data_IF_783099075066
#
_entry.id   IF_783099075066
#
_cell.length_a   1.000
_cell.length_b   1.000
_cell.length_c   1.000
_cell.angle_alpha   90.00
_cell.angle_beta   90.00
_cell.angle_gamma   90.00
#
_symmetry.space_group_name_H-M   'P 1'
#
loop_
_entity.id
_entity.type
_entity.pdbx_description
1 polymer ?
#
# COMPACT_ATOMS: atom_id res chain seq x y z
N UNK A 1 -22.96 33.23 -38.34
CA UNK A 1 -23.53 32.46 -38.43
C UNK A 1 -23.85 31.39 -37.97
N UNK A 2 -24.90 31.13 -37.03
CA UNK A 2 -25.20 30.08 -35.59
C UNK A 2 -25.94 29.17 -36.44
N UNK A 3 -25.20 27.74 -35.86
CA UNK A 3 -26.19 26.62 -36.20
C UNK A 3 -25.86 25.54 -34.74
N UNK A 4 -26.94 26.22 -34.20
CA UNK A 4 -27.34 25.26 -32.88
C UNK A 4 -27.73 24.09 -33.27
N UNK A 5 -27.47 22.59 -33.39
CA UNK A 5 -28.09 21.59 -33.09
C UNK A 5 -28.89 20.95 -31.56
N UNK A 6 -30.13 20.90 -31.76
CA UNK A 6 -31.02 20.16 -30.72
C UNK A 6 -31.18 18.78 -31.13
N UNK A 7 -30.85 17.97 -29.81
CA UNK A 7 -31.03 17.11 -29.93
C UNK A 7 -32.28 16.69 -29.19
N UNK A 8 -33.28 15.69 -29.54
CA UNK A 8 -34.64 15.80 -28.69
C UNK A 8 -34.08 14.90 -27.43
N UNK A 9 -34.86 15.22 -26.18
CA UNK A 9 -35.35 14.66 -25.00
C UNK A 9 -36.37 13.95 -25.76
N UNK A 10 -36.31 12.47 -25.40
CA UNK A 10 -37.67 11.15 -25.20
C UNK A 10 -37.01 10.00 -26.05
N UNK A 11 -36.31 9.18 -25.22
CA UNK A 11 -36.79 7.38 -25.14
C UNK A 11 -36.11 7.19 -24.17
N UNK A 12 -36.79 5.55 -23.59
CA UNK A 12 -36.46 4.99 -22.60
C UNK A 12 -36.62 5.03 -21.02
N UNK A 13 -37.59 4.89 -20.69
CA UNK A 13 -38.65 4.55 -19.69
C UNK A 13 -39.48 3.09 -19.82
N UNK A 14 -38.91 2.52 -20.03
CA UNK A 14 -39.27 1.01 -20.05
C UNK A 14 -38.72 -0.10 -19.99
N UNK A 15 -39.11 -1.26 -19.20
CA UNK A 15 -38.65 -2.73 -18.62
C UNK A 15 -37.44 -2.87 -17.86
N UNK A 16 -37.39 -3.21 -17.03
CA UNK A 16 -36.63 -3.95 -16.42
C UNK A 16 -37.51 -4.43 -14.69
N UNK A 17 -38.13 -4.94 -15.24
CA UNK A 17 -38.84 -5.99 -14.16
C UNK A 17 -39.25 -7.66 -14.66
N UNK A 18 -38.43 -8.35 -14.79
CA UNK A 18 -39.01 -9.63 -14.70
C UNK A 18 -37.60 -10.43 -14.62
N UNK A 19 -37.39 -11.03 -13.40
CA UNK A 19 -36.54 -12.32 -13.11
C UNK A 19 -35.19 -12.37 -12.50
N UNK A 20 -35.14 -12.33 -11.08
CA UNK A 20 -34.50 -12.56 -9.95
C UNK A 20 -35.30 -13.72 -9.29
N UNK A 21 -35.67 -14.88 -9.26
CA UNK A 21 -35.99 -16.33 -8.66
C UNK A 21 -35.23 -17.31 -8.64
N UNK A 22 -34.56 -17.12 -7.63
CA UNK A 22 -33.45 -18.74 -7.45
C UNK A 22 -32.31 -18.48 -8.11
N UNK A 23 -30.87 -18.48 -6.92
CA UNK A 23 -29.54 -18.82 -6.84
C UNK A 23 -29.43 -18.76 -5.36
N UNK A 24 -29.75 -19.64 -4.62
CA UNK A 24 -29.11 -19.92 -3.71
C UNK A 24 -28.11 -21.25 -4.05
N UNK A 25 -26.75 -20.81 -3.92
CA UNK A 25 -25.55 -21.26 -4.04
C UNK A 25 -24.06 -20.69 -3.55
N UNK A 26 -23.84 -21.13 -2.46
CA UNK A 26 -22.74 -20.73 -1.52
C UNK A 26 -21.22 -20.62 -2.87
N UNK A 27 -20.93 -19.29 -3.48
CA UNK A 27 -19.65 -19.86 -4.20
C UNK A 27 -18.38 -19.49 -3.71
N UNK A 28 -17.78 -20.70 -3.15
CA UNK A 28 -16.72 -20.43 -2.16
C UNK A 28 -15.28 -20.55 -3.51
N UNK A 29 -14.44 -19.19 -3.69
CA UNK A 29 -13.64 -18.86 -4.40
C UNK A 29 -12.59 -19.85 -3.50
N UNK A 30 -11.73 -21.32 -4.10
CA UNK A 30 -11.24 -21.83 -3.17
C UNK A 30 -9.49 -21.02 -4.24
N UNK A 31 -8.78 -19.99 -3.58
CA UNK A 31 -7.23 -19.98 -3.73
C UNK A 31 -6.33 -21.10 -3.65
N UNK A 32 -5.64 -21.77 -4.31
CA UNK A 32 -5.13 -22.89 -4.23
C UNK A 32 -3.35 -22.78 -3.01
N UNK A 33 -3.51 -21.73 -2.13
CA UNK A 33 -2.17 -20.78 -1.98
C UNK A 33 -2.25 -20.97 -0.72
N UNK A 34 -3.20 -20.02 -0.05
CA UNK A 34 -3.74 -19.88 1.17
C UNK A 34 -4.44 -20.82 1.72
N UNK A 35 -4.27 -21.22 3.42
CA UNK A 35 -5.39 -21.65 4.27
C UNK A 35 -6.38 -20.79 4.79
N UNK A 36 -6.36 -19.49 4.30
CA UNK A 36 -7.34 -18.29 4.45
C UNK A 36 -8.63 -18.44 3.96
N UNK A 37 -10.07 -18.43 4.45
CA UNK A 37 -10.86 -18.36 3.32
C UNK A 37 -11.50 -17.17 3.60
N UNK A 38 -11.16 -16.31 2.48
CA UNK A 38 -11.77 -14.85 2.54
C UNK A 38 -13.24 -14.95 1.93
N UNK A 39 -14.20 -14.48 2.33
CA UNK A 39 -15.76 -14.46 2.36
C UNK A 39 -15.56 -13.60 1.25
N UNK A 40 -16.68 -14.34 -0.16
CA UNK A 40 -16.79 -13.53 -1.23
C UNK A 40 -17.77 -12.96 -0.40
N UNK A 41 -18.00 -11.36 -0.66
CA UNK A 41 -18.53 -9.99 -0.23
C UNK A 41 -20.18 -10.05 -1.66
N UNK A 42 -21.08 -10.38 -0.66
CA UNK A 42 -22.05 -10.43 -1.73
C UNK A 42 -22.82 -8.79 -1.56
N UNK A 43 -22.49 -8.09 -0.80
CA UNK A 43 -22.73 -6.76 -0.66
C UNK A 43 -22.34 -5.52 -2.10
N UNK A 44 -22.81 -5.03 -2.80
CA UNK A 44 -22.51 -4.30 -3.88
C UNK A 44 -21.61 -3.28 -3.02
N UNK A 45 -19.98 -3.49 -3.36
CA UNK A 45 -18.99 -3.10 -3.55
C UNK A 45 -18.69 -2.22 -4.17
N UNK A 46 -18.76 -1.01 -3.97
CA UNK A 46 -18.43 0.16 -5.15
C UNK A 46 -17.43 0.38 -5.78
N UNK A 47 -17.22 -0.96 -6.65
CA UNK A 47 -15.87 -1.34 -7.35
C UNK A 47 -15.60 -0.02 -8.19
N UNK A 48 -14.06 -0.03 -7.85
CA UNK A 48 -13.30 0.86 -8.92
C UNK A 48 -13.10 0.54 -10.36
N UNK A 49 -13.74 0.57 -11.32
CA UNK A 49 -13.45 -0.95 -13.00
C UNK A 49 -13.47 -1.85 -12.72
N UNK A 50 -13.54 -2.59 -11.74
CA UNK A 50 -14.28 -3.97 -11.63
C UNK A 50 -13.20 -3.90 -10.75
N UNK A 51 -11.87 -3.35 -9.91
CA UNK A 51 -10.98 -4.16 -9.67
C UNK A 51 -11.55 -4.24 -7.85
N UNK A 52 -10.62 -5.15 -7.32
CA UNK A 52 -11.39 -5.31 -5.54
C UNK A 52 -9.44 -4.93 -5.13
N UNK A 53 -9.96 -3.69 -3.94
CA UNK A 53 -9.36 -2.73 -3.36
C UNK A 53 -8.73 -3.49 -1.55
N UNK A 54 -7.86 -3.75 -1.80
CA UNK A 54 -7.40 -4.01 -0.56
C UNK A 54 -6.33 -2.63 0.49
N UNK A 55 -6.59 -2.91 1.51
CA UNK A 55 -6.12 -1.80 2.54
C UNK A 55 -4.91 -2.61 3.39
N UNK A 56 -3.83 -2.46 3.57
CA UNK A 56 -2.95 -2.95 4.07
C UNK A 56 -2.34 -2.30 5.20
N UNK A 57 -1.98 -2.83 7.11
CA UNK A 57 -1.72 -1.61 7.99
C UNK A 57 -0.61 -2.43 8.52
N UNK A 58 0.70 -2.29 7.69
CA UNK A 58 1.47 -2.79 8.90
C UNK A 58 1.38 -2.13 10.53
N UNK A 59 1.05 -2.97 11.25
CA UNK A 59 1.17 -2.37 13.03
C UNK A 59 2.47 -2.73 13.98
N UNK A 60 2.48 -1.85 14.70
CA UNK A 60 3.07 -2.19 15.77
C UNK A 60 3.11 -1.18 16.48
N UNK A 61 2.48 -1.33 17.77
CA UNK A 61 1.82 -0.46 19.14
C UNK A 61 0.99 0.48 18.69
N UNK A 62 -0.22 0.58 17.75
CA UNK A 62 -0.71 0.73 16.67
C UNK A 62 -2.40 1.26 17.75
N UNK A 63 -2.63 0.65 19.31
CA UNK A 63 -3.53 0.55 19.79
C UNK A 63 -4.39 1.99 19.95
N UNK A 64 -3.67 3.21 19.79
CA UNK A 64 -4.59 4.18 20.41
C UNK A 64 -5.18 5.29 18.97
N UNK A 65 -4.39 4.66 17.69
CA UNK A 65 -5.05 5.18 16.21
C UNK A 65 -5.49 4.66 15.22
N UNK A 66 -5.36 2.95 15.73
CA UNK A 66 -6.18 1.94 14.67
C UNK A 66 -7.47 2.45 14.59
N UNK A 67 -8.20 2.64 15.67
CA UNK A 67 -9.68 2.66 15.56
C UNK A 67 -9.61 4.04 14.67
N UNK A 68 -9.26 5.09 14.79
CA UNK A 68 -9.54 5.92 14.17
C UNK A 68 -9.52 6.21 12.11
N UNK A 69 -8.07 5.71 12.49
CA UNK A 69 -7.40 4.93 10.69
C UNK A 69 -8.62 3.95 10.24
N UNK A 70 -9.18 3.27 10.90
CA UNK A 70 -10.43 2.40 10.22
C UNK A 70 -11.83 2.70 10.01
N UNK A 71 -11.55 3.67 10.87
CA UNK A 71 -13.07 4.06 10.89
C UNK A 71 -13.71 5.07 10.04
N UNK A 72 -12.25 5.68 9.00
CA UNK A 72 -12.15 6.91 8.23
C UNK A 72 -12.06 6.02 6.85
N UNK A 73 -11.81 5.22 6.48
CA UNK A 73 -11.98 3.63 5.32
C UNK A 73 -12.95 4.01 4.44
N UNK A 74 -12.45 4.64 3.33
CA UNK A 74 -13.90 4.98 2.26
C UNK A 74 -14.59 3.07 2.02
N UNK A 75 -15.86 3.22 1.74
CA UNK A 75 -16.76 1.79 1.66
C UNK A 75 -16.27 0.81 0.25
N UNK A 76 -15.32 1.71 -0.61
CA UNK A 76 -14.71 1.09 -1.76
C UNK A 76 -13.83 0.19 -1.29
N UNK A 77 -13.26 -0.21 0.21
CA UNK A 77 -11.78 -0.47 0.69
C UNK A 77 -13.18 -2.27 0.88
N UNK A 78 -12.67 -3.25 -0.20
CA UNK A 78 -12.85 -4.97 -0.11
C UNK A 78 -12.24 -5.31 0.63
N UNK A 79 -11.37 -5.25 0.72
CA UNK A 79 -10.57 -6.29 2.01
C UNK A 79 -9.67 -5.58 2.76
N UNK A 80 -9.66 -5.65 4.34
CA UNK A 80 -9.06 -4.78 5.21
C UNK A 80 -8.07 -6.09 5.91
N UNK A 81 -6.59 -5.36 5.83
CA UNK A 81 -5.34 -6.67 6.74
C UNK A 81 -4.83 -5.65 7.28
N UNK A 82 -4.32 -6.16 8.26
CA UNK A 82 -3.44 -5.73 9.75
C UNK A 82 -2.39 -6.88 10.14
N UNK A 83 -1.01 -6.27 9.71
CA UNK A 83 -0.24 -7.55 9.93
C UNK A 83 0.51 -6.49 11.08
N UNK A 84 0.38 -7.60 12.64
CA UNK A 84 1.60 -6.92 13.63
C UNK A 84 2.31 -7.40 13.77
N UNK A 85 3.56 -6.48 13.94
CA UNK A 85 4.85 -6.81 13.82
C UNK A 85 5.47 -6.99 15.74
N UNK A 86 4.50 -8.17 16.17
CA UNK A 86 4.39 -8.17 17.55
C UNK A 86 4.54 -7.21 19.01
N UNK A 87 3.64 -6.88 18.78
CA UNK A 87 2.93 -5.65 19.51
C UNK A 87 2.60 -6.09 20.87
N UNK A 88 3.17 -5.01 22.29
CA UNK A 88 3.44 -5.36 23.34
C UNK A 88 1.75 -4.44 23.96
N UNK A 89 0.51 -4.39 22.93
CA UNK A 89 -0.50 -2.98 23.65
C UNK A 89 -1.47 -4.10 23.03
N UNK A 90 -2.65 -3.30 22.95
CA UNK A 90 -4.11 -4.03 22.39
C UNK A 90 -4.44 -4.18 20.92
N UNK A 91 -3.34 -3.88 19.95
CA UNK A 91 -3.29 -3.75 19.03
C UNK A 91 -4.50 -4.56 17.99
N UNK A 92 -3.84 -6.10 18.19
CA UNK A 92 -4.33 -7.05 17.99
C UNK A 92 -5.56 -7.75 18.14
N UNK A 93 -6.37 -7.07 19.20
CA UNK A 93 -7.87 -7.56 20.07
C UNK A 93 -8.30 -6.70 19.54
N UNK A 94 -8.00 -5.05 19.32
CA UNK A 94 -8.61 -4.27 18.55
C UNK A 94 -8.77 -4.12 17.00
N UNK A 95 -7.62 -4.82 16.60
CA UNK A 95 -8.05 -5.25 14.53
C UNK A 95 -9.13 -5.89 14.76
N UNK A 96 -9.34 -7.32 15.65
CA UNK A 96 -9.99 -8.13 15.29
C UNK A 96 -11.21 -7.39 15.93
N UNK A 97 -11.98 -6.98 16.72
CA UNK A 97 -12.69 -5.90 17.17
C UNK A 97 -13.96 -5.20 15.90
N UNK A 98 -12.56 -4.91 15.23
CA UNK A 98 -12.85 -3.58 14.24
C UNK A 98 -12.99 -4.67 12.88
N UNK A 99 -13.38 -5.69 12.49
CA UNK A 99 -13.38 -7.47 11.69
C UNK A 99 -12.02 -6.83 10.78
N UNK A 100 -10.86 -6.92 10.81
CA UNK A 100 -9.70 -6.68 10.30
C UNK A 100 -9.24 -8.49 10.14
N UNK A 101 -8.86 -8.61 8.82
CA UNK A 101 -8.16 -9.73 8.88
C UNK A 101 -6.72 -9.57 9.28
N UNK A 102 -6.03 -10.37 10.30
CA UNK A 102 -5.26 -9.96 11.36
C UNK A 102 -4.23 -10.81 11.29
N UNK A 103 -2.97 -10.86 10.91
CA UNK A 103 -1.59 -11.62 11.08
C UNK A 103 -0.87 -11.36 11.66
N UNK A 104 -0.11 -12.09 12.74
CA UNK A 104 0.48 -11.67 13.93
C UNK A 104 1.98 -12.56 13.84
N UNK A 105 2.75 -11.48 13.45
CA UNK A 105 4.67 -11.99 13.83
C UNK A 105 5.00 -12.55 15.20
N UNK A 106 5.57 -13.54 15.03
CA UNK A 106 5.84 -14.61 16.29
C UNK A 106 7.20 -13.77 16.97
N UNK A 107 7.76 -12.48 16.42
CA UNK A 107 8.38 -11.88 16.51
C UNK A 107 8.92 -10.44 16.40
N UNK A 108 9.44 -9.44 16.32
CA UNK A 108 9.41 -8.41 16.03
C UNK A 108 10.75 -8.40 14.64
N UNK A 109 10.08 -8.69 13.67
CA UNK A 109 10.84 -8.74 11.77
C UNK A 109 11.56 -7.39 11.36
N UNK A 110 10.51 -6.38 11.85
CA UNK A 110 11.30 -5.06 11.22
C UNK A 110 10.11 -4.43 10.39
N UNK A 111 10.37 -3.10 9.88
CA UNK A 111 8.97 -2.76 8.93
C UNK A 111 8.75 -3.34 7.82
N UNK A 112 10.05 -3.17 6.88
CA UNK A 112 10.37 -4.09 5.25
C UNK A 112 9.70 -5.28 5.38
N UNK A 113 10.20 -5.91 6.93
CA UNK A 113 9.66 -7.85 6.48
C UNK A 113 7.77 -7.39 6.80
N UNK A 114 7.55 -6.53 7.56
CA UNK A 114 6.19 -6.51 7.93
C UNK A 114 5.23 -6.21 7.03
N UNK A 115 5.73 -5.16 5.88
CA UNK A 115 4.86 -5.36 4.32
C UNK A 115 5.28 -5.90 3.90
N UNK A 116 6.12 -6.86 3.87
CA UNK A 116 6.63 -8.07 2.76
C UNK A 116 5.17 -8.98 2.87
N UNK A 117 5.20 -9.19 4.18
CA UNK A 117 3.53 -10.04 4.81
C UNK A 117 2.47 -9.51 4.46
N UNK A 118 2.17 -8.29 4.23
CA UNK A 118 0.96 -7.12 4.07
C UNK A 118 0.75 -7.40 2.94
N UNK A 119 1.67 -7.13 1.60
CA UNK A 119 1.66 -7.53 0.29
C UNK A 119 1.29 -9.30 0.16
N UNK A 120 1.91 -9.78 0.23
CA UNK A 120 1.56 -11.46 0.39
C UNK A 120 -0.08 -11.57 0.80
N UNK A 121 -0.06 -11.49 1.89
CA UNK A 121 -1.86 -11.49 1.84
C UNK A 121 -2.39 -11.09 1.54
N UNK A 122 -2.53 -9.40 0.57
CA UNK A 122 -3.46 -8.98 -0.10
C UNK A 122 -3.31 -9.88 -1.57
N UNK A 123 -2.24 -9.81 -1.76
CA UNK A 123 -2.29 -10.93 -3.12
C UNK A 123 -2.78 -12.29 -3.38
N UNK A 124 -2.84 -12.85 -1.77
CA UNK A 124 -3.51 -14.03 -1.68
C UNK A 124 -4.77 -13.93 -1.47
N UNK A 125 -5.55 -12.97 -0.93
CA UNK A 125 -6.80 -12.23 -0.94
C UNK A 125 -7.25 -11.79 -2.19
N UNK A 126 -6.79 -11.49 -3.08
CA UNK A 126 -6.95 -11.32 -4.63
C UNK A 126 -7.22 -10.00 -4.68
N UNK A 127 -6.62 -9.40 -4.07
CA UNK A 127 -6.98 -7.57 -4.43
C UNK A 127 -5.98 -7.39 -5.74
N UNK A 128 -6.75 -6.40 -6.47
CA UNK A 128 -6.02 -5.94 -7.32
C UNK A 128 -4.95 -4.58 -7.42
N UNK A 129 -5.64 -3.92 -6.34
CA UNK A 129 -5.04 -2.99 -5.98
C UNK A 129 -4.98 -2.88 -4.61
N UNK A 130 -3.55 -2.68 -4.14
CA UNK A 130 -3.23 -2.93 -2.37
C UNK A 130 -2.53 -1.38 -2.02
N UNK A 131 -3.20 -0.66 -0.82
CA UNK A 131 -3.18 0.57 -0.49
C UNK A 131 -2.24 0.10 0.87
N UNK A 132 -1.08 0.65 0.91
CA UNK A 132 -0.41 0.78 2.18
C UNK A 132 -0.58 1.81 2.46
N UNK A 133 -1.23 2.06 4.01
CA UNK A 133 -1.40 2.65 4.88
C UNK A 133 -1.08 3.21 6.34
N UNK A 134 -0.15 3.68 6.50
CA UNK A 134 0.14 3.33 8.39
C UNK A 134 -0.74 3.58 9.70
N UNK A 135 -1.18 2.66 10.69
CA UNK A 135 -2.69 2.68 11.45
C UNK A 135 -2.36 3.92 12.36
N UNK A 136 -0.95 4.99 12.21
CA UNK A 136 -0.47 6.14 12.82
C UNK A 136 -1.59 7.00 13.36
N UNK A 137 -2.40 6.90 12.31
CA UNK A 137 -3.10 8.16 11.73
C UNK A 137 -2.09 9.74 11.24
N UNK A 138 -1.18 9.59 10.94
CA UNK A 138 -0.08 10.72 10.06
C UNK A 138 -1.00 10.76 8.96
N UNK A 139 -1.42 9.59 7.93
CA UNK A 139 -2.11 10.41 6.77
C UNK A 139 -3.48 10.12 6.73
N UNK A 140 -4.26 10.65 6.10
CA UNK A 140 -5.71 10.68 5.93
C UNK A 140 -6.34 9.00 5.28
N UNK A 141 -7.22 8.75 5.78
CA UNK A 141 -7.86 7.64 4.76
C UNK A 141 -8.29 7.98 3.68
N UNK A 142 -8.92 9.06 4.22
CA UNK A 142 -9.97 9.72 2.88
C UNK A 142 -8.98 9.79 1.83
N UNK A 143 -7.83 9.32 1.25
CA UNK A 143 -7.16 9.62 0.00
C UNK A 143 -6.84 8.18 -0.44
N UNK A 144 -7.37 7.25 -0.34
CA UNK A 144 -7.62 6.05 -0.40
C UNK A 144 -8.15 5.99 -2.12
N UNK A 145 -9.42 6.31 -1.80
CA UNK A 145 -10.18 6.57 -2.86
C UNK A 145 -9.51 7.43 -4.30
N UNK A 146 -8.69 8.25 -3.91
CA UNK A 146 -8.25 9.43 -5.23
C UNK A 146 -7.14 8.15 -5.62
N UNK A 147 -6.16 7.69 -4.90
CA UNK A 147 -4.86 6.88 -4.88
C UNK A 147 -5.63 5.22 -5.39
N UNK A 148 -6.60 4.71 -5.35
CA UNK A 148 -7.28 3.44 -5.98
C UNK A 148 -7.39 3.93 -7.14
N UNK A 149 -7.85 5.13 -7.42
CA UNK A 149 -8.64 5.08 -8.37
C UNK A 149 -7.55 4.96 -9.69
N UNK A 150 -6.63 6.09 -9.44
CA UNK A 150 -5.60 5.99 -10.37
C UNK A 150 -4.67 5.09 -10.87
N UNK A 151 -4.79 3.99 -9.66
CA UNK A 151 -4.41 2.13 -9.92
C UNK A 151 -5.13 1.68 -11.13
N UNK A 152 -6.42 1.44 -10.30
CA UNK A 152 -7.71 0.56 -11.02
C UNK A 152 -7.90 1.05 -12.56
N UNK A 153 -8.09 2.40 -12.83
CA UNK A 153 -7.76 2.57 -14.29
C UNK A 153 -6.50 2.47 -15.05
N UNK A 154 -5.28 1.64 -14.47
CA UNK A 154 -4.61 1.40 -14.74
C UNK A 154 -3.62 2.90 -15.92
N UNK A 155 -3.84 4.27 -15.12
CA UNK A 155 -2.92 4.79 -15.28
C UNK A 155 -1.58 4.93 -14.62
N UNK A 156 -1.63 4.64 -13.32
CA UNK A 156 -0.07 4.58 -12.65
C UNK A 156 -0.33 2.96 -12.32
N UNK A 157 0.82 2.42 -12.19
CA UNK A 157 1.39 0.92 -11.57
C UNK A 157 1.58 1.39 -9.70
N UNK A 158 2.52 2.30 -9.59
CA UNK A 158 2.37 2.81 -8.16
C UNK A 158 1.63 4.04 -7.63
N UNK A 159 1.35 4.58 -6.86
CA UNK A 159 0.92 6.45 -6.91
C UNK A 159 1.24 6.52 -5.15
N UNK A 160 1.92 6.92 -5.27
CA UNK A 160 2.70 7.78 -3.56
C UNK A 160 2.11 9.19 -3.46
N UNK A 161 1.20 9.09 -1.87
CA UNK A 161 1.49 10.26 -1.39
C UNK A 161 2.40 10.98 -0.92
N UNK A 162 2.21 11.87 -1.39
CA UNK A 162 3.52 13.15 -1.41
C UNK A 162 2.96 14.16 -0.67
N UNK A 163 3.79 14.16 0.39
CA UNK A 163 3.89 15.32 1.87
C UNK A 163 4.40 16.56 1.35
N UNK A 164 5.14 16.52 0.11
CA UNK A 164 5.96 17.91 -0.42
C UNK A 164 5.02 18.41 -1.63
N UNK A 165 4.27 17.86 -2.61
CA UNK A 165 3.52 18.75 -3.44
C UNK A 165 2.56 19.60 -3.43
N UNK A 166 2.12 19.59 -2.23
CA UNK A 166 0.68 20.62 -1.41
C UNK A 166 1.70 21.89 -0.78
N UNK A 167 3.18 21.87 -0.51
CA UNK A 167 4.18 22.67 0.31
C UNK A 167 3.53 23.08 1.43
N UNK A 168 3.26 22.27 2.27
CA UNK A 168 2.54 22.30 3.39
C UNK A 168 3.43 21.48 5.06
N UNK A 169 4.01 20.46 3.96
CA UNK A 169 4.82 19.65 4.83
C UNK A 169 5.42 20.37 5.93
N UNK A 170 5.95 21.21 6.26
CA UNK A 170 6.39 22.15 7.32
C UNK A 170 5.35 22.63 8.07
N UNK A 171 4.22 22.77 7.55
CA UNK A 171 2.91 23.72 8.41
C UNK A 171 2.83 22.42 8.92
N UNK A 172 2.15 21.22 8.36
CA UNK A 172 1.84 19.79 9.07
C UNK A 172 2.73 19.59 10.38
N UNK A 173 3.89 20.13 10.55
CA UNK A 173 4.50 20.09 11.48
C UNK A 173 5.80 19.16 11.36
N UNK A 174 6.11 19.11 9.82
CA UNK A 174 7.42 18.19 10.20
C UNK A 174 8.92 19.05 10.41
N UNK A 175 9.55 18.13 10.90
CA UNK A 175 10.98 18.92 11.71
C UNK A 175 11.95 19.06 10.42
N UNK A 176 12.35 20.52 10.60
CA UNK A 176 13.09 21.15 9.60
C UNK A 176 14.30 20.39 8.89
N UNK A 177 14.97 19.75 10.11
CA UNK A 177 15.94 19.05 9.84
C UNK A 177 15.46 18.01 8.91
N UNK A 178 14.53 16.87 8.80
CA UNK A 178 13.75 15.47 8.50
C UNK A 178 13.50 16.35 6.79
N UNK A 179 12.97 17.87 6.80
CA UNK A 179 12.70 18.51 5.46
C UNK A 179 13.41 18.87 4.62
N UNK A 180 15.06 19.27 5.04
CA UNK A 180 15.98 19.72 4.30
C UNK A 180 17.03 18.06 3.67
N UNK A 181 16.51 16.97 4.95
CA UNK A 181 17.46 15.57 4.70
C UNK A 181 16.46 15.16 3.51
N UNK A 182 15.05 14.99 3.72
CA UNK A 182 14.20 14.99 2.49
C UNK A 182 14.49 15.40 1.45
N UNK A 183 14.69 16.68 0.76
CA UNK A 183 14.76 17.33 -0.40
C UNK A 183 16.29 16.45 -0.92
N UNK A 184 17.00 17.02 -0.30
CA UNK A 184 18.90 16.56 -0.13
C UNK A 184 18.55 14.95 -0.64
N UNK A 185 17.83 14.05 0.05
CA UNK A 185 17.75 12.88 -1.01
C UNK A 185 17.21 12.35 -2.01
N UNK A 186 16.06 13.31 -2.18
CA UNK A 186 14.93 13.00 -3.17
C UNK A 186 15.70 13.77 -4.24
N UNK A 187 16.72 14.65 -4.30
CA UNK A 187 17.38 15.34 -5.65
C UNK A 187 18.74 14.05 -5.33
N UNK A 188 18.72 13.69 -4.80
CA UNK A 188 19.89 12.86 -4.86
C UNK A 188 19.50 11.20 -6.04
N UNK A 189 18.46 11.25 -5.45
CA UNK A 189 17.56 10.20 -6.11
C UNK A 189 16.81 10.65 -7.37
N UNK A 190 16.22 11.63 -7.85
CA UNK A 190 15.47 12.02 -8.53
C UNK A 190 17.24 11.86 -9.86
N UNK A 191 18.45 12.36 -9.35
CA UNK A 191 19.51 12.65 -10.64
C UNK A 191 19.89 11.37 -10.87
N UNK A 192 20.04 10.43 -10.08
CA UNK A 192 20.70 8.93 -10.26
C UNK A 192 19.61 7.86 -10.97
N UNK A 193 18.31 7.97 -10.12
CA UNK A 193 17.39 6.85 -10.65
C UNK A 193 16.83 7.55 -12.03
N UNK A 194 17.32 9.13 -12.54
CA UNK A 194 16.28 9.68 -13.91
C UNK A 194 15.02 9.44 -13.91
N UNK A 195 14.55 10.09 -12.85
CA UNK A 195 12.77 10.27 -12.75
C UNK A 195 12.90 11.50 -12.03
N UNK A 196 11.68 11.94 -11.92
CA UNK A 196 11.19 13.26 -11.14
C UNK A 196 10.12 13.28 -10.29
N UNK A 197 10.79 12.77 -9.41
CA UNK A 197 9.26 12.62 -8.31
C UNK A 197 9.83 13.40 -7.22
N UNK A 198 8.73 13.85 -6.22
CA UNK A 198 8.29 15.26 -5.48
C UNK A 198 9.08 14.60 -4.20
N UNK A 199 8.68 13.38 -3.75
CA UNK A 199 9.52 12.39 -2.79
C UNK A 199 9.40 11.00 -2.78
N UNK A 200 10.16 10.77 -2.50
CA UNK A 200 10.36 9.17 -2.30
C UNK A 200 10.48 8.16 -0.64
N UNK A 201 10.30 9.32 0.14
CA UNK A 201 10.26 8.68 1.73
C UNK A 201 8.69 8.68 2.38
N UNK A 202 7.97 8.74 2.04
CA UNK A 202 6.43 8.62 2.10
C UNK A 202 6.26 6.97 2.44
N UNK A 203 5.21 6.58 3.47
CA UNK A 203 4.92 5.64 3.71
C UNK A 203 3.40 5.47 2.92
N UNK A 204 2.68 6.61 2.43
CA UNK A 204 1.74 6.22 2.46
C UNK A 204 1.66 6.12 0.61
N UNK A 205 1.23 4.72 -0.31
CA UNK A 205 1.68 4.08 -1.39
C UNK A 205 0.51 3.01 -1.41
N UNK A 206 -0.13 3.39 -2.88
CA UNK A 206 -0.81 2.36 -3.55
C UNK A 206 -0.22 1.43 -4.77
N UNK A 207 -0.11 0.64 -4.80
CA UNK A 207 0.36 -0.75 -5.98
C UNK A 207 -0.52 -1.34 -6.91
N UNK A 208 -0.37 -1.87 -7.90
CA UNK A 208 -0.76 -2.37 -8.88
C UNK A 208 -0.39 -4.43 -8.26
N UNK A 209 -1.43 -5.19 -8.46
CA UNK A 209 -1.37 -6.97 -8.50
C UNK A 209 -0.10 -6.82 -8.91
N UNK A 210 -0.03 -6.86 -10.83
CA UNK A 210 0.74 -6.70 -11.28
C UNK A 210 2.69 -6.12 -10.60
N UNK A 211 2.33 -5.11 -10.26
CA UNK A 211 3.99 -4.54 -9.74
C UNK A 211 4.08 -5.25 -8.72
N UNK A 212 3.46 -5.94 -7.68
CA UNK A 212 3.35 -6.72 -6.23
C UNK A 212 3.97 -7.97 -7.03
N UNK A 213 3.41 -9.03 -8.27
CA UNK A 213 3.75 -9.91 -8.28
C UNK A 213 4.90 -10.48 -8.84
N UNK A 214 5.71 -8.97 -9.71
CA UNK A 214 6.83 -9.01 -10.65
C UNK A 214 8.12 -8.73 -9.97
N UNK A 215 7.90 -7.59 -8.79
CA UNK A 215 9.22 -7.17 -8.26
C UNK A 215 9.68 -8.13 -7.61
N UNK A 216 11.03 -8.47 -7.57
CA UNK A 216 11.76 -9.20 -6.41
C UNK A 216 11.29 -8.60 -4.84
N UNK A 217 10.62 -8.58 -4.43
CA UNK A 217 10.74 -8.07 -3.04
C UNK A 217 11.24 -8.24 -1.83
N UNK A 218 11.56 -10.15 -1.67
CA UNK A 218 12.28 -10.32 -0.96
C UNK A 218 13.34 -10.32 -0.88
N UNK A 219 14.54 -9.60 -1.80
CA UNK A 219 15.53 -9.09 -1.81
C UNK A 219 15.85 -7.98 -1.19
N UNK A 220 14.95 -7.32 -0.95
CA UNK A 220 14.23 -6.16 0.02
C UNK A 220 15.44 -5.89 1.57
N UNK A 221 15.40 -4.99 1.84
CA UNK A 221 15.85 -4.81 3.26
C UNK A 221 14.39 -5.19 4.09
N UNK A 222 14.63 -6.02 5.83
CA UNK A 222 13.64 -5.92 6.34
C UNK A 222 13.35 -4.70 7.08
N UNK A 223 14.49 -3.52 6.88
CA UNK A 223 14.15 -2.26 7.97
C UNK A 223 13.75 -1.11 6.80
N UNK A 224 14.00 0.20 7.25
CA UNK A 224 12.94 1.21 6.67
C UNK A 224 13.25 1.35 5.15
N UNK A 225 14.42 1.19 4.73
CA UNK A 225 15.01 1.20 3.90
C UNK A 225 14.26 0.58 2.30
N UNK A 226 13.77 -0.52 2.77
CA UNK A 226 12.67 -1.17 1.97
C UNK A 226 11.60 -0.03 0.87
N UNK A 227 11.21 0.56 1.63
CA UNK A 227 10.22 1.37 0.98
C UNK A 227 11.00 2.32 -0.58
N UNK A 228 12.32 2.71 -0.54
CA UNK A 228 13.65 2.91 -1.10
C UNK A 228 14.00 2.23 -2.73
N UNK A 229 14.63 1.02 -2.06
CA UNK A 229 14.69 -0.45 -2.81
C UNK A 229 12.83 -0.47 -3.36
N UNK A 230 12.22 -0.37 -3.05
CA UNK A 230 11.20 -1.07 -3.95
C UNK A 230 10.52 -0.01 -4.65
N UNK A 231 11.21 1.02 -4.87
CA UNK A 231 10.82 1.92 -6.13
C UNK A 231 11.93 2.30 -6.78
N UNK A 232 13.12 2.03 -6.37
CA UNK A 232 14.12 1.88 -7.57
C UNK A 232 14.33 0.91 -8.46
N UNK A 233 13.38 -0.67 -7.71
CA UNK A 233 12.93 -1.44 -8.16
C UNK A 233 11.99 -1.40 -9.14
N UNK A 234 10.54 0.12 -9.21
CA UNK A 234 9.77 0.07 -10.21
C UNK A 234 10.19 0.86 -10.85
N UNK A 235 11.18 1.76 -10.84
CA UNK A 235 12.09 2.66 -11.76
C UNK A 235 12.72 1.79 -12.59
N UNK A 236 13.54 1.04 -12.52
CA UNK A 236 14.25 -0.03 -13.21
C UNK A 236 13.49 -1.14 -13.92
N UNK A 237 12.46 -1.61 -13.71
CA UNK A 237 11.34 -2.66 -14.52
C UNK A 237 10.28 -1.61 -14.98
N UNK A 238 10.70 -0.87 -14.79
CA UNK A 238 9.67 0.43 -15.82
C UNK A 238 8.40 0.94 -15.46
N UNK A 239 8.07 0.67 -14.55
CA UNK A 239 6.38 0.48 -13.95
C UNK A 239 6.30 2.32 -13.77
N UNK A 240 4.82 2.57 -14.07
CA UNK A 240 4.37 4.19 -13.81
C UNK A 240 4.31 4.38 -13.06
N UNK A 241 4.92 5.63 -12.16
CA UNK A 241 4.61 6.07 -10.88
C UNK A 241 3.96 7.31 -11.25
N UNK A 242 3.32 7.42 -10.06
CA UNK A 242 2.05 8.61 -9.93
C UNK A 242 1.95 9.18 -8.24
N UNK A 243 1.84 10.53 -8.29
CA UNK A 243 2.12 11.12 -7.27
C UNK A 243 0.75 12.27 -6.79
N UNK A 244 0.13 12.17 -5.17
CA UNK A 244 -1.00 12.90 -4.97
C UNK A 244 -0.41 13.59 -3.54
N UNK A 245 -1.15 14.65 -3.71
CA UNK A 245 -0.52 15.47 -2.51
C UNK A 245 -1.53 14.91 -1.54
N UNK A 246 -0.58 14.97 0.03
CA UNK A 246 -0.92 14.00 0.76
C UNK A 246 -0.21 15.15 2.25
N UNK A 247 -1.76 15.96 2.18
CA UNK A 247 -1.52 16.30 3.78
C UNK A 247 -1.44 15.56 5.27
N UNK A 248 -0.30 15.64 6.03
CA UNK A 248 0.36 14.96 6.59
C UNK A 248 0.25 15.87 8.04
N UNK A 249 -0.21 15.38 9.52
CA UNK A 249 -0.25 15.45 10.55
C UNK A 249 1.11 14.80 11.77
N UNK A 250 1.74 15.78 12.25
CA UNK A 250 2.51 14.90 12.94
C UNK A 250 2.49 15.61 14.51
N UNK A 251 2.32 15.05 15.01
CA UNK A 251 1.69 14.48 16.76
C UNK A 251 2.51 13.57 17.64
N UNK A 252 2.13 13.24 18.86
CA UNK A 252 3.14 12.70 19.73
C UNK A 252 2.89 10.87 19.68
N UNK A 253 1.46 10.60 18.83
CA UNK A 253 1.29 9.09 19.02
C UNK A 253 1.93 8.85 17.73
N UNK A 254 2.13 9.66 16.78
CA UNK A 254 3.08 9.58 15.20
C UNK A 254 4.33 9.04 15.36
N UNK A 255 4.18 7.35 15.01
CA UNK A 255 5.37 6.94 14.59
C UNK A 255 6.27 7.54 13.65
N UNK A 256 7.96 8.40 14.26
CA UNK A 256 8.63 8.70 13.53
C UNK A 256 9.65 7.63 14.28
N UNK A 257 10.72 7.92 13.29
CA UNK A 257 12.21 6.90 13.57
C UNK A 257 13.31 8.17 14.31
N UNK A 258 14.15 7.95 15.38
CA UNK A 258 14.80 8.73 15.63
C UNK A 258 15.57 9.52 15.05
N UNK A 259 16.45 9.91 15.32
CA UNK A 259 17.77 10.64 15.04
C UNK A 259 18.30 9.35 14.00
N UNK A 260 19.46 8.52 14.82
CA UNK A 260 20.20 7.99 14.87
C UNK A 260 19.91 6.65 13.42
N UNK A 261 18.55 6.48 13.53
CA UNK A 261 17.98 5.12 12.58
C UNK A 261 17.91 6.32 11.39
N UNK A 262 17.27 7.86 11.55
CA UNK A 262 17.53 8.25 10.40
C UNK A 262 18.84 8.23 9.75
N UNK A 263 19.64 8.90 10.37
CA UNK A 263 21.09 8.47 9.58
C UNK A 263 21.51 7.17 8.62
N UNK A 264 21.32 6.04 9.69
CA UNK A 264 21.13 4.80 9.08
C UNK A 264 20.34 4.69 7.90
N UNK A 265 18.92 5.33 7.94
CA UNK A 265 18.16 5.10 6.55
C UNK A 265 18.81 6.30 5.53
N UNK A 266 19.22 7.25 5.53
CA UNK A 266 19.76 8.20 4.53
C UNK A 266 21.38 7.17 3.74
N UNK A 267 21.89 6.84 4.39
CA UNK A 267 23.21 5.94 4.22
C UNK A 267 22.61 4.85 3.16
N UNK A 268 21.51 3.85 3.59
CA UNK A 268 20.89 3.16 3.39
C UNK A 268 20.30 3.48 1.68
N UNK A 269 19.60 4.42 1.44
CA UNK A 269 19.22 5.21 0.55
C UNK A 269 20.21 5.63 -0.47
N UNK A 270 21.24 6.27 -0.12
CA UNK A 270 22.35 6.98 -1.00
C UNK A 270 22.83 5.31 -1.94
N UNK A 271 22.83 4.34 -0.68
CA UNK A 271 23.77 3.16 -1.23
C UNK A 271 22.42 2.27 -2.27
N UNK A 272 21.38 2.40 -1.63
CA UNK A 272 20.71 1.68 -2.90
C UNK A 272 20.17 2.30 -4.30
N UNK A 273 20.56 3.62 -4.33
CA UNK A 273 20.56 4.21 -5.66
C UNK A 273 21.78 4.45 -5.97
N UNK A 274 23.18 4.59 -6.05
CA UNK A 274 24.51 3.80 -6.10
C UNK A 274 24.42 2.52 -6.76
N UNK A 275 24.05 1.47 -5.97
CA UNK A 275 23.45 0.00 -6.58
C UNK A 275 22.91 0.28 -7.42
N UNK A 276 21.95 0.81 -7.60
CA UNK A 276 20.96 1.10 -9.43
C UNK A 276 21.69 1.77 -10.40
N UNK A 277 22.35 3.27 -9.92
CA UNK A 277 23.24 3.76 -11.14
C UNK A 277 24.44 2.47 -11.93
N UNK A 278 24.81 1.86 -10.60
CA UNK A 278 26.16 1.33 -11.20
C UNK A 278 25.32 -0.47 -12.28
N UNK A 279 24.20 -0.82 -11.44
CA UNK A 279 23.27 -1.66 -12.33
C UNK A 279 23.43 -1.23 -13.94
N UNK A 280 22.90 0.01 -13.91
CA UNK A 280 22.62 0.71 -15.12
C UNK A 280 23.55 0.74 -16.14
N UNK A 281 24.49 0.98 -15.77
CA UNK A 281 25.81 0.98 -16.41
C UNK A 281 26.34 -0.16 -16.67
N UNK A 282 25.95 -1.26 -16.05
CA UNK A 282 26.95 -2.75 -16.21
C UNK A 282 27.39 -2.77 -15.29
N UNK A 283 28.22 -2.22 -14.25
CA UNK A 283 29.50 -2.35 -13.49
C UNK A 283 29.01 -2.97 -12.05
N UNK A 284 27.36 -3.51 -11.64
CA UNK A 284 26.82 -3.95 -10.64
C UNK A 284 25.66 -5.19 -11.18
N UNK A 285 25.38 -6.29 -10.68
CA UNK A 285 24.29 -7.65 -10.67
C UNK A 285 24.20 -7.68 -9.36
N UNK A 286 22.77 -7.31 -9.47
CA UNK A 286 22.19 -8.13 -7.90
C UNK A 286 21.12 -8.63 -7.85
N UNK A 287 20.57 -9.54 -6.88
CA UNK A 287 19.15 -9.68 -7.32
C UNK A 287 18.11 -9.18 -7.23
N UNK A 288 18.30 -8.11 -6.35
CA UNK A 288 17.55 -6.95 -6.50
C UNK A 288 17.28 -6.54 -8.20
N UNK A 289 17.78 -6.57 -8.51
CA UNK A 289 17.60 -5.58 -10.16
C UNK A 289 17.62 -6.67 -11.45
N UNK A 290 17.00 -7.78 -10.99
CA UNK A 290 17.13 -9.35 -11.55
C UNK A 290 15.50 -10.27 -11.60
N UNK A 291 14.96 -10.28 -12.77
CA UNK A 291 14.01 -10.91 -12.82
C UNK A 291 14.00 -11.91 -12.07
N UNK A 292 14.89 -12.74 -11.95
CA UNK A 292 15.43 -14.43 -11.24
C UNK A 292 15.39 -14.25 -9.53
N UNK A 293 15.04 -12.61 -9.26
CA UNK A 293 15.12 -12.21 -7.75
C UNK A 293 13.66 -12.88 -7.27
N UNK A 294 14.04 -13.33 -5.92
CA UNK A 294 13.01 -13.81 -5.02
C UNK A 294 11.80 -12.82 -5.32
N UNK A 295 10.89 -13.53 -5.53
CA UNK A 295 9.14 -12.81 -5.27
C UNK A 295 8.55 -13.01 -4.06
N UNK A 296 7.50 -12.26 -4.02
CA UNK A 296 6.71 -12.68 -2.36
C UNK A 296 5.72 -14.62 -2.49
N UNK A 297 5.71 -14.70 -3.96
CA UNK A 297 4.60 -15.89 -4.13
C UNK A 297 5.86 -17.54 -4.04
N UNK A 298 7.30 -16.82 -3.99
CA UNK A 298 8.36 -18.28 -3.22
C UNK A 298 8.77 -18.08 -1.59
N UNK A 299 7.89 -17.30 -0.80
CA UNK A 299 7.98 -17.65 0.14
C UNK A 299 7.45 -18.72 0.64
N UNK A 300 8.51 -20.07 0.84
CA UNK A 300 7.87 -20.89 1.37
C UNK A 300 7.59 -21.08 2.91
N UNK A 301 8.30 -20.10 3.99
CA UNK A 301 7.66 -20.21 5.46
C UNK A 301 6.94 -19.04 5.85
N UNK A 302 6.03 -19.72 6.91
CA UNK A 302 5.17 -18.75 7.55
C UNK A 302 5.88 -18.60 8.88
N UNK A 303 5.97 -17.53 9.04
CA UNK A 303 7.04 -16.70 10.27
C UNK A 303 5.27 -16.28 11.02
N UNK A 304 4.23 -15.84 10.93
CA UNK A 304 3.35 -15.07 11.17
C UNK A 304 2.26 -16.39 11.27
N UNK A 305 0.99 -16.04 12.55
CA UNK A 305 -0.56 -16.49 12.56
C UNK A 305 -1.42 -16.24 11.92
N UNK A 306 -2.05 -16.31 11.56
CA UNK A 306 -3.81 -16.03 11.35
C UNK A 306 -4.60 -15.89 12.68
N UNK A 307 -4.75 -14.33 12.67
CA UNK A 307 -5.72 -14.27 13.81
C UNK A 307 -7.21 -13.75 13.54
N UNK A 308 -7.51 -13.85 12.30
CA UNK A 308 -8.70 -13.58 11.63
C UNK A 308 -9.83 -14.53 12.12
N UNK A 309 -9.89 -15.83 12.49
CA UNK A 309 -10.63 -17.11 12.73
C UNK A 309 -11.38 -16.38 14.28
N UNK A 310 -11.00 -15.79 15.22
CA UNK A 310 -11.36 -15.92 16.49
C UNK A 310 -12.39 -14.83 16.83
N UNK A 311 -12.18 -13.91 15.89
CA UNK A 311 -13.26 -13.03 16.31
C UNK A 311 -14.78 -12.76 15.15
N UNK A 312 -15.62 -14.07 15.07
CA UNK A 312 -16.66 -13.95 14.76
C UNK A 312 -17.95 -13.88 15.95
N UNK A 313 -18.54 -12.71 16.02
CA UNK A 313 -19.72 -12.01 16.81
C UNK A 313 -20.65 -13.72 17.27
N UNK A 314 -20.92 -14.03 18.10
CA UNK A 314 -21.72 -15.29 18.59
C UNK A 314 -23.24 -14.58 18.41
#
# INVERSE_FOLDING_TARGET
>A
MRNRLRMPRSFLLANWRAGIRGLNSSLRCRCQSSQVNYPCPLGFSQMINGKRIAVVMPAYNAEKTLQVTVGELPDLVDIRILVDDHSSDRTVDLARQLGLYVFQHDRNYGYGRNQQTCYREALAAGADVVIMLHPDYQYTPLLVTAMASMVAYDVYDVVLGSRIIGGRALRGGMPIYKYIANRFLTAFENLFLGVKLSEYHTGYRAFSRKLLSELPLLENSDDFVFDNQMLAQCVHFGFRIGEVSCPTKYFEEASSINFRRSVKYGFGVLATTLQFALQRIGLFHGPRFSDKGRKLEAAGETYYVDRSETARPV
#
